data_IF_250281986122
#
_entry.id   IF_250281986122
#
_cell.length_a   1.000
_cell.length_b   1.000
_cell.length_c   1.000
_cell.angle_alpha   90.00
_cell.angle_beta   90.00
_cell.angle_gamma   90.00
#
_symmetry.space_group_name_H-M   'P 1'
#
loop_
_entity.id
_entity.type
_entity.pdbx_description
1 polymer ?
#
# COMPACT_ATOMS: atom_id res chain seq x y z
N UNK A 1 -1.21 -56.55 4.24
CA UNK A 1 -0.68 -56.01 4.52
C UNK A 1 -0.25 -55.94 6.33
N UNK A 2 0.93 -56.56 6.88
CA UNK A 2 1.38 -56.89 8.21
C UNK A 2 1.52 -55.25 8.84
N UNK A 3 0.03 -54.44 9.38
CA UNK A 3 0.32 -53.88 9.99
C UNK A 3 -0.73 -53.44 11.59
N UNK A 4 -1.63 -54.66 11.06
CA UNK A 4 -2.74 -54.83 12.30
C UNK A 4 -1.97 -55.11 13.46
N UNK A 5 -0.79 -55.95 13.86
CA UNK A 5 -0.28 -55.64 15.16
C UNK A 5 1.41 -54.40 15.23
N UNK A 6 0.80 -53.45 14.82
CA UNK A 6 2.13 -52.38 14.77
C UNK A 6 1.49 -51.39 14.73
N UNK A 7 0.54 -50.72 14.13
CA UNK A 7 -0.52 -49.41 13.95
C UNK A 7 -1.83 -49.59 14.47
N UNK A 8 -2.78 -48.85 14.76
CA UNK A 8 -4.05 -48.79 15.09
C UNK A 8 -4.58 -48.43 13.65
N UNK A 9 -6.36 -48.49 13.41
CA UNK A 9 -6.66 -47.77 11.85
C UNK A 9 -6.83 -46.71 12.09
N UNK A 10 -7.20 -45.41 13.57
CA UNK A 10 -6.74 -44.14 13.64
C UNK A 10 -5.71 -43.95 13.73
N UNK A 11 -4.68 -44.30 14.68
CA UNK A 11 -3.41 -43.64 14.38
C UNK A 11 -2.58 -43.71 12.65
N UNK A 12 -3.14 -45.00 11.95
CA UNK A 12 -2.72 -44.97 10.60
C UNK A 12 -3.77 -43.79 9.25
N UNK A 13 -4.98 -43.88 10.04
CA UNK A 13 -5.75 -42.29 9.85
C UNK A 13 -5.43 -40.83 10.16
N UNK A 14 -4.30 -40.43 11.48
CA UNK A 14 -3.91 -39.70 11.63
C UNK A 14 -2.67 -39.18 10.97
N UNK A 15 -2.20 -40.27 10.76
CA UNK A 15 -0.69 -40.44 9.79
C UNK A 15 -0.99 -39.78 8.27
N UNK A 16 -2.04 -40.27 8.16
CA UNK A 16 -2.64 -39.74 6.70
C UNK A 16 -2.78 -38.38 6.31
N UNK A 17 -3.98 -37.99 7.63
CA UNK A 17 -4.17 -36.22 7.97
C UNK A 17 -2.44 -35.49 7.83
N UNK A 18 -2.25 -36.23 8.60
CA UNK A 18 -0.26 -35.54 8.88
C UNK A 18 0.39 -35.25 7.65
N UNK A 19 -0.02 -36.33 6.49
CA UNK A 19 0.48 -36.52 5.24
C UNK A 19 -0.20 -35.85 4.02
N UNK A 20 -1.82 -35.71 4.08
CA UNK A 20 -2.25 -34.45 3.62
C UNK A 20 -2.02 -33.40 3.46
N UNK A 21 -1.18 -33.26 4.94
CA UNK A 21 -1.17 -31.71 5.42
C UNK A 21 0.10 -31.27 4.75
N UNK A 22 0.94 -32.14 4.98
CA UNK A 22 2.50 -32.01 4.68
C UNK A 22 2.35 -31.73 3.07
N UNK A 23 1.73 -32.30 2.01
CA UNK A 23 1.62 -32.73 0.84
C UNK A 23 0.89 -31.16 0.80
N UNK A 24 0.09 -31.32 1.34
CA UNK A 24 -0.63 -29.65 0.69
C UNK A 24 0.42 -28.37 0.94
N UNK A 25 0.84 -28.46 1.80
CA UNK A 25 1.96 -27.62 1.96
C UNK A 25 3.01 -27.24 0.93
N UNK A 26 3.75 -28.37 0.86
CA UNK A 26 4.26 -29.03 -0.54
C UNK A 26 3.95 -28.49 -1.73
N UNK A 27 2.74 -28.39 -2.04
CA UNK A 27 1.62 -28.33 -3.30
C UNK A 27 1.46 -26.79 -3.65
N UNK A 28 0.84 -26.16 -2.68
CA UNK A 28 0.64 -24.71 -2.78
C UNK A 28 1.10 -24.11 -1.49
N UNK A 29 2.41 -23.71 -1.65
CA UNK A 29 3.10 -22.62 -0.57
C UNK A 29 2.76 -21.42 -0.86
N UNK A 30 3.10 -20.64 0.47
CA UNK A 30 2.29 -19.54 0.92
C UNK A 30 3.28 -18.67 -0.48
N UNK A 31 2.61 -17.13 -0.26
CA UNK A 31 2.77 -16.39 -1.51
C UNK A 31 4.47 -15.86 -1.11
N UNK A 32 5.28 -16.15 -2.80
CA UNK A 32 6.81 -15.96 -1.66
C UNK A 32 7.39 -16.98 -1.49
N UNK A 33 7.52 -17.90 -0.79
CA UNK A 33 8.04 -18.95 -0.50
C UNK A 33 8.29 -19.98 -1.20
N UNK A 34 9.56 -20.29 -1.87
CA UNK A 34 10.03 -21.30 -3.18
C UNK A 34 10.26 -22.76 -2.52
N UNK A 35 9.08 -23.49 -1.96
CA UNK A 35 9.31 -24.78 -2.17
C UNK A 35 9.52 -26.08 -2.58
N UNK A 36 10.72 -26.98 -1.96
CA UNK A 36 10.91 -28.20 -3.14
C UNK A 36 10.17 -29.45 -2.87
N UNK A 37 9.29 -29.49 -3.44
CA UNK A 37 8.74 -30.91 -3.42
C UNK A 37 9.26 -32.27 -3.31
N UNK A 38 10.48 -32.13 -3.97
CA UNK A 38 11.99 -33.21 -3.78
C UNK A 38 12.39 -33.50 -2.32
N UNK A 39 12.33 -32.52 -1.33
CA UNK A 39 13.14 -32.32 -0.03
C UNK A 39 12.02 -33.54 0.29
N UNK A 40 10.92 -34.23 0.31
CA UNK A 40 10.39 -35.14 0.98
C UNK A 40 9.92 -36.43 0.21
N UNK A 41 10.68 -37.28 1.27
CA UNK A 41 10.46 -38.54 -0.04
C UNK A 41 9.54 -39.48 -0.59
N UNK A 42 8.18 -38.75 0.18
CA UNK A 42 6.49 -39.46 0.39
C UNK A 42 6.30 -38.47 -0.51
N UNK A 43 6.76 -37.51 -1.13
CA UNK A 43 5.90 -36.94 -2.05
C UNK A 43 5.22 -37.13 -3.50
N UNK A 44 5.72 -37.57 -4.42
CA UNK A 44 5.45 -38.48 -5.37
C UNK A 44 4.65 -39.83 -5.01
N UNK A 45 4.95 -40.81 -3.46
CA UNK A 45 4.02 -41.68 -3.66
C UNK A 45 2.38 -41.34 -3.08
N UNK A 46 2.39 -39.76 -2.10
CA UNK A 46 1.46 -39.38 -1.95
C UNK A 46 1.03 -38.54 -3.25
N UNK A 47 1.46 -38.31 -4.11
CA UNK A 47 0.51 -37.24 -5.11
C UNK A 47 -0.12 -38.72 -6.40
N UNK A 48 0.80 -39.40 -6.19
CA UNK A 48 -0.06 -40.70 -6.79
C UNK A 48 -0.90 -41.38 -5.75
N UNK A 49 -1.12 -40.93 -4.68
CA UNK A 49 -2.11 -41.89 -3.70
C UNK A 49 -3.42 -40.75 -3.76
N UNK A 50 -2.81 -39.64 -3.90
CA UNK A 50 -4.16 -38.56 -3.38
C UNK A 50 -4.63 -37.57 -5.58
N UNK A 51 -3.92 -38.26 -6.65
CA UNK A 51 -4.26 -38.54 -7.46
C UNK A 51 -4.84 -40.18 -8.46
N UNK A 52 -5.03 -40.65 -7.28
CA UNK A 52 -5.74 -42.21 -7.52
C UNK A 52 -4.90 -42.95 -8.66
N UNK A 53 -3.34 -42.94 -8.81
CA UNK A 53 -2.72 -43.79 -9.40
C UNK A 53 -2.39 -45.16 -9.01
N UNK A 54 -2.64 -45.42 -7.04
CA UNK A 54 -2.60 -46.20 -6.17
C UNK A 54 -3.86 -47.05 -6.09
N UNK A 55 -4.86 -46.11 -6.70
CA UNK A 55 -6.17 -47.67 -6.15
C UNK A 55 -5.73 -48.93 -7.17
N UNK A 56 -6.33 -49.71 -6.16
CA UNK A 56 -6.16 -51.25 -6.61
C UNK A 56 -5.08 -52.08 -6.54
N UNK A 57 -3.90 -51.40 -6.32
CA UNK A 57 -2.43 -51.96 -5.97
C UNK A 57 -2.36 -52.68 -4.50
N UNK A 58 -3.38 -52.20 -3.45
CA UNK A 58 -3.35 -53.22 -2.00
C UNK A 58 -4.28 -54.09 -2.28
N UNK A 59 -4.92 -55.16 -2.19
CA UNK A 59 -5.66 -56.41 -1.61
C UNK A 59 -6.68 -55.42 -0.96
N UNK A 60 -8.52 -54.90 -1.20
CA UNK A 60 -9.24 -54.33 -0.53
C UNK A 60 -9.93 -55.56 0.55
N UNK A 61 -9.37 -55.40 1.63
CA UNK A 61 -10.18 -56.16 2.65
C UNK A 61 -11.70 -55.51 3.00
N UNK A 62 -11.87 -56.76 1.99
CA UNK A 62 -13.34 -57.01 2.19
C UNK A 62 -13.60 -57.33 3.58
N UNK A 63 -14.76 -55.86 4.36
CA UNK A 63 -15.07 -56.78 5.33
C UNK A 63 -16.67 -57.76 5.72
N UNK A 64 -15.33 -59.09 6.01
CA UNK A 64 -16.18 -60.03 6.18
C UNK A 64 -17.29 -60.29 7.06
N UNK A 65 -18.70 -59.61 7.07
CA UNK A 65 -19.86 -59.95 8.39
C UNK A 65 -19.72 -61.35 8.50
N UNK A 66 -19.04 -61.74 10.24
CA UNK A 66 -19.09 -63.06 10.75
C UNK A 66 -20.18 -63.92 10.57
N UNK A 67 -20.95 -64.06 9.88
CA UNK A 67 -21.84 -65.19 9.94
C UNK A 67 -21.43 -66.61 9.72
N UNK A 68 -21.44 -66.99 10.75
CA UNK A 68 -21.27 -68.94 10.81
C UNK A 68 -20.50 -69.83 10.29
N UNK A 69 -19.79 -71.01 10.46
CA UNK A 69 -19.56 -72.10 11.08
C UNK A 69 -18.36 -72.08 9.91
N UNK A 70 -17.53 -73.08 10.67
CA UNK A 70 -15.97 -74.24 10.09
C UNK A 70 -15.17 -74.01 8.93
N UNK A 71 -13.89 -74.10 9.35
CA UNK A 71 -13.11 -74.38 7.90
C UNK A 71 -11.51 -74.20 8.44
N UNK A 72 -11.32 -74.93 8.90
CA UNK A 72 -9.32 -75.14 8.59
C UNK A 72 -8.67 -74.19 8.32
N UNK A 73 -7.89 -73.10 9.62
CA UNK A 73 -6.62 -73.10 9.24
C UNK A 73 -5.86 -73.51 10.41
N UNK A 74 -4.50 -74.18 10.03
CA UNK A 74 -3.68 -74.87 11.39
C UNK A 74 -2.97 -74.09 12.02
N UNK A 75 -2.60 -74.45 13.67
CA UNK A 75 -2.17 -73.49 14.13
C UNK A 75 -0.54 -73.43 13.90
N UNK A 76 -0.01 -71.69 13.92
CA UNK A 76 1.27 -71.49 13.82
C UNK A 76 2.19 -71.80 15.26
N UNK A 77 3.46 -72.34 14.95
CA UNK A 77 4.23 -72.85 16.04
C UNK A 77 4.67 -71.30 17.13
N UNK A 78 4.77 -71.18 18.05
CA UNK A 78 5.25 -70.45 18.59
C UNK A 78 6.94 -70.62 19.17
N UNK A 79 7.51 -69.15 18.68
CA UNK A 79 9.26 -69.05 19.21
C UNK A 79 9.65 -69.42 20.02
N UNK A 80 10.47 -70.30 20.90
CA UNK A 80 10.89 -70.02 22.19
C UNK A 80 11.81 -69.23 22.55
N UNK A 81 11.81 -67.98 23.60
CA UNK A 81 13.02 -67.04 23.90
C UNK A 81 13.27 -67.22 25.63
N UNK A 82 14.41 -67.41 25.21
CA UNK A 82 15.31 -68.00 26.61
C UNK A 82 15.10 -67.60 27.63
N UNK A 83 15.01 -68.37 29.04
CA UNK A 83 15.41 -67.97 30.51
C UNK A 83 16.71 -66.97 30.84
N UNK A 84 16.26 -66.10 30.99
CA UNK A 84 17.67 -65.31 31.93
C UNK A 84 18.20 -65.63 33.17
N UNK A 85 19.11 -66.33 34.17
CA UNK A 85 19.33 -67.14 35.01
C UNK A 85 19.46 -66.56 36.23
N UNK A 86 19.79 -67.73 37.20
CA UNK A 86 19.95 -66.98 39.22
C UNK A 86 18.82 -66.85 39.73
N UNK A 87 18.76 -67.20 40.96
CA UNK A 87 19.47 -68.05 41.69
C UNK A 87 19.17 -68.71 43.09
N UNK A 88 19.45 -69.88 43.33
CA UNK A 88 18.69 -70.87 44.05
C UNK A 88 19.56 -70.77 45.21
N UNK A 89 18.52 -70.94 46.09
CA UNK A 89 19.15 -71.87 47.70
C UNK A 89 17.84 -72.65 48.28
N UNK A 90 18.24 -73.88 48.64
CA UNK A 90 18.23 -75.18 49.15
C UNK A 90 17.99 -75.88 49.96
N UNK A 91 17.37 -76.54 50.69
CA UNK A 91 16.74 -77.66 51.54
C UNK A 91 15.75 -78.70 51.08
N UNK A 92 15.76 -79.87 50.80
CA UNK A 92 16.49 -81.13 51.56
C UNK A 92 15.28 -81.12 52.84
N UNK A 93 14.71 -82.74 53.65
CA UNK A 93 15.09 -83.59 52.62
C UNK A 93 13.92 -85.00 53.61
N UNK A 94 13.52 -85.86 53.25
CA UNK A 94 13.70 -86.84 52.72
C UNK A 94 12.41 -87.99 52.85
N UNK A 95 12.54 -88.87 51.63
CA UNK A 95 11.63 -90.24 51.30
C UNK A 95 10.34 -89.79 51.13
N UNK A 96 9.12 -90.76 50.45
CA UNK A 96 9.34 -92.17 50.22
C UNK A 96 8.70 -92.97 48.55
N UNK A 97 8.72 -93.52 48.01
CA UNK A 97 8.40 -94.30 47.15
C UNK A 97 7.31 -94.21 46.54
N UNK A 98 6.71 -95.04 45.18
CA UNK A 98 6.15 -94.67 44.01
C UNK A 98 4.50 -95.05 44.17
N UNK A 99 3.56 -94.23 44.19
CA UNK A 99 2.33 -95.18 43.08
C UNK A 99 2.05 -94.00 42.40
N UNK A 100 1.46 -95.07 41.33
CA UNK A 100 1.05 -94.35 39.87
C UNK A 100 -0.51 -94.36 39.70
N UNK A 101 -0.58 -93.30 40.29
CA UNK A 101 -2.56 -92.93 39.88
C UNK A 101 -2.27 -92.29 38.52
N UNK A 102 -3.27 -93.77 37.51
CA UNK A 102 -3.32 -93.04 36.45
C UNK A 102 -4.60 -92.00 35.86
N UNK A 103 -4.85 -90.60 36.16
CA UNK A 103 -5.85 -89.99 36.23
C UNK A 103 -6.35 -89.71 34.75
N UNK A 104 -6.67 -90.62 33.88
CA UNK A 104 -7.43 -90.18 32.62
C UNK A 104 -8.40 -89.45 32.63
N UNK A 105 -8.29 -88.12 32.62
CA UNK A 105 -9.44 -87.09 31.65
C UNK A 105 -8.66 -85.69 31.57
N UNK A 106 -8.71 -85.84 30.04
CA UNK A 106 -8.48 -85.09 28.86
C UNK A 106 -9.70 -83.80 28.61
N UNK A 107 -9.07 -82.61 28.28
CA UNK A 107 -9.84 -81.88 27.46
C UNK A 107 -10.66 -80.57 28.63
N UNK A 108 -9.60 -80.15 29.22
CA UNK A 108 -10.49 -78.18 29.75
C UNK A 108 -9.00 -77.80 29.58
N UNK A 109 -9.13 -77.03 28.15
CA UNK A 109 -7.87 -75.86 27.95
C UNK A 109 -8.12 -75.33 26.34
N UNK A 110 -9.16 -75.82 26.38
CA UNK A 110 -9.71 -74.89 24.81
C UNK A 110 -10.36 -73.18 25.52
N UNK A 111 -11.22 -73.90 26.31
CA UNK A 111 -12.33 -72.76 26.75
C UNK A 111 -11.56 -71.77 27.59
N UNK A 112 -10.46 -71.33 28.59
CA UNK A 112 -9.70 -70.69 28.88
C UNK A 112 -8.82 -69.96 27.84
N UNK A 113 -8.73 -70.49 26.79
CA UNK A 113 -7.81 -69.87 25.81
C UNK A 113 -9.20 -68.96 25.08
N UNK A 114 -10.16 -69.76 25.04
CA UNK A 114 -10.70 -69.21 24.06
C UNK A 114 -11.75 -67.63 24.55
N UNK A 115 -11.99 -68.55 25.97
CA UNK A 115 -11.98 -67.01 26.55
C UNK A 115 -11.10 -66.02 26.69
N UNK A 116 -10.01 -66.03 26.91
CA UNK A 116 -9.02 -64.82 26.98
C UNK A 116 -8.76 -64.47 25.54
N UNK A 117 -8.80 -65.29 24.11
CA UNK A 117 -8.85 -64.39 23.06
C UNK A 117 -10.02 -63.45 22.97
N UNK A 118 -11.03 -64.00 23.35
CA UNK A 118 -12.49 -63.56 23.47
C UNK A 118 -12.15 -62.03 24.02
N UNK A 119 -11.65 -62.10 25.48
CA UNK A 119 -11.12 -60.93 26.04
C UNK A 119 -10.54 -60.23 25.05
N UNK A 120 -9.41 -60.29 24.74
CA UNK A 120 -8.36 -59.29 23.96
C UNK A 120 -9.39 -58.71 22.93
N UNK A 121 -10.57 -59.56 21.96
CA UNK A 121 -11.52 -59.31 21.15
C UNK A 121 -11.50 -57.75 21.41
N UNK A 122 -12.21 -57.85 22.85
CA UNK A 122 -13.44 -56.91 24.13
C UNK A 122 -12.32 -56.03 23.62
N UNK A 123 -11.36 -56.07 24.14
CA UNK A 123 -10.26 -55.25 24.69
C UNK A 123 -9.70 -54.04 23.07
N UNK A 124 -9.65 -54.95 22.49
CA UNK A 124 -9.71 -54.13 20.85
C UNK A 124 -10.56 -53.66 20.14
N UNK A 125 -11.94 -54.07 20.81
CA UNK A 125 -13.22 -53.11 20.47
C UNK A 125 -13.55 -52.05 21.18
N UNK A 126 -13.25 -51.97 21.97
CA UNK A 126 -13.32 -50.92 23.07
C UNK A 126 -12.30 -49.83 22.87
N UNK A 127 -10.97 -50.44 22.56
CA UNK A 127 -9.92 -49.21 22.45
C UNK A 127 -10.11 -48.83 21.04
N UNK A 128 -11.08 -49.80 20.10
CA UNK A 128 -11.05 -48.84 18.69
C UNK A 128 -12.14 -47.88 19.01
N UNK A 129 -13.21 -48.48 19.95
CA UNK A 129 -14.13 -47.40 19.96
C UNK A 129 -13.92 -45.84 20.78
N UNK A 130 -13.04 -46.07 21.65
CA UNK A 130 -12.28 -45.14 22.17
C UNK A 130 -11.09 -44.24 21.41
N UNK A 131 -10.31 -44.57 20.29
CA UNK A 131 -9.94 -44.16 19.29
C UNK A 131 -10.65 -43.31 18.02
N UNK A 132 -11.61 -43.75 17.79
CA UNK A 132 -12.77 -43.17 17.27
C UNK A 132 -13.19 -42.23 18.03
N UNK A 133 -13.76 -41.74 19.38
CA UNK A 133 -14.11 -41.31 20.31
C UNK A 133 -12.87 -39.71 20.38
N UNK A 134 -11.80 -39.91 20.52
CA UNK A 134 -10.96 -38.80 20.79
C UNK A 134 -10.79 -38.48 19.11
N UNK A 135 -10.52 -39.25 18.18
CA UNK A 135 -10.75 -38.65 16.74
C UNK A 135 -11.90 -37.47 16.50
N UNK A 136 -13.36 -37.74 16.64
CA UNK A 136 -14.25 -36.89 16.51
C UNK A 136 -14.24 -35.96 17.82
N UNK A 137 -13.59 -36.21 19.16
CA UNK A 137 -13.50 -35.13 19.88
C UNK A 137 -12.60 -33.93 19.45
N UNK A 138 -11.56 -34.81 18.62
CA UNK A 138 -10.31 -33.65 17.80
C UNK A 138 -10.60 -33.22 16.21
N UNK A 139 -11.75 -33.39 15.92
CA UNK A 139 -12.41 -32.92 14.58
C UNK A 139 -12.75 -31.90 15.20
N UNK A 140 -14.16 -31.59 15.99
CA UNK A 140 -14.93 -30.89 16.72
C UNK A 140 -13.81 -29.79 17.29
N UNK A 141 -12.45 -29.86 17.89
CA UNK A 141 -11.64 -29.17 18.09
C UNK A 141 -11.18 -27.88 17.16
N UNK A 142 -11.21 -28.38 16.06
CA UNK A 142 -10.51 -28.21 14.67
C UNK A 142 -11.88 -27.12 14.45
N UNK A 143 -12.71 -27.90 14.18
CA UNK A 143 -13.91 -26.97 13.20
C UNK A 143 -14.57 -25.55 14.50
N UNK A 144 -14.30 -25.79 15.49
CA UNK A 144 -14.44 -24.88 16.49
C UNK A 144 -13.31 -23.92 16.58
N UNK A 145 -11.91 -23.95 16.69
CA UNK A 145 -11.11 -22.84 15.68
C UNK A 145 -11.34 -22.32 14.62
N UNK A 146 -11.54 -23.27 13.78
CA UNK A 146 -11.46 -22.81 12.03
C UNK A 146 -12.54 -21.71 12.43
N UNK A 147 -14.18 -21.69 12.99
CA UNK A 147 -15.09 -20.33 12.95
C UNK A 147 -14.59 -19.44 14.23
N UNK A 148 -13.86 -19.90 15.01
CA UNK A 148 -13.20 -18.77 15.80
C UNK A 148 -11.96 -17.90 15.06
N UNK A 149 -11.38 -18.42 13.85
CA UNK A 149 -10.50 -17.59 13.02
C UNK A 149 -11.41 -16.77 12.19
N UNK A 150 -12.43 -17.25 11.30
CA UNK A 150 -13.32 -16.91 10.31
C UNK A 150 -14.01 -15.71 11.02
N UNK A 151 -14.60 -15.47 12.40
CA UNK A 151 -14.68 -14.22 13.00
C UNK A 151 -13.45 -13.16 13.48
N UNK A 152 -13.03 -13.59 13.76
CA UNK A 152 -11.62 -12.67 13.66
C UNK A 152 -11.23 -12.14 12.48
N UNK A 153 -11.24 -12.65 11.33
CA UNK A 153 -10.63 -12.38 10.31
C UNK A 153 -12.24 -11.59 9.66
N UNK A 154 -13.77 -11.39 10.03
CA UNK A 154 -14.52 -10.89 9.64
C UNK A 154 -14.35 -9.69 10.52
N UNK A 155 -14.03 -9.53 11.53
CA UNK A 155 -13.77 -8.32 12.26
C UNK A 155 -12.78 -7.48 12.05
N UNK A 156 -11.40 -8.28 11.57
CA UNK A 156 -10.93 -7.12 10.59
C UNK A 156 -11.26 -6.71 9.68
N UNK A 157 -11.70 -7.29 8.37
CA UNK A 157 -12.48 -6.78 7.44
C UNK A 157 -13.46 -5.95 7.82
N UNK A 158 -14.02 -5.79 9.12
CA UNK A 158 -15.12 -4.79 9.01
C UNK A 158 -14.08 -3.35 9.79
N UNK A 159 -12.96 -3.35 10.06
CA UNK A 159 -11.77 -2.37 10.65
C UNK A 159 -11.43 -1.45 9.77
N UNK A 160 -11.07 -2.68 8.58
CA UNK A 160 -10.17 -1.87 7.55
C UNK A 160 -11.35 -1.81 6.55
N UNK A 161 -12.39 -1.38 6.85
CA UNK A 161 -13.47 -1.32 5.85
C UNK A 161 -14.24 0.40 6.44
N UNK A 162 -13.83 0.52 7.89
CA UNK A 162 -14.54 1.23 8.55
C UNK A 162 -13.16 2.38 8.65
N UNK A 163 -11.70 1.85 7.86
CA UNK A 163 -10.74 3.13 7.57
C UNK A 163 -10.79 3.62 6.43
N UNK A 164 -11.15 2.48 5.53
CA UNK A 164 -11.10 3.09 4.24
C UNK A 164 -12.46 4.21 4.15
N UNK A 165 -13.65 3.70 4.74
CA UNK A 165 -14.54 4.73 4.96
C UNK A 165 -14.62 6.49 5.56
N UNK A 166 -12.80 6.23 6.28
CA UNK A 166 -12.85 7.59 6.69
C UNK A 166 -11.42 8.04 5.58
N UNK A 167 -10.49 6.92 5.08
CA UNK A 167 -10.05 8.29 4.13
C UNK A 167 -10.24 8.56 2.54
N UNK A 168 -11.74 7.89 2.49
CA UNK A 168 -12.84 8.18 1.48
C UNK A 168 -13.08 9.80 2.06
N UNK A 169 -14.01 9.91 2.88
CA UNK A 169 -14.48 10.69 3.47
C UNK A 169 -13.45 12.10 3.66
N UNK A 170 -12.15 11.56 3.80
CA UNK A 170 -11.04 12.94 3.77
C UNK A 170 -10.37 13.61 2.57
N UNK A 171 -10.94 12.30 1.83
CA UNK A 171 -10.30 12.41 -0.04
C UNK A 171 -11.57 13.57 0.11
N UNK A 172 -12.68 13.29 0.27
CA UNK A 172 -13.67 14.56 -0.85
C UNK A 172 -13.59 15.61 0.10
N UNK A 173 -13.15 15.87 1.55
CA UNK A 173 -12.67 17.00 1.93
C UNK A 173 -11.90 17.69 1.31
N UNK A 174 -11.34 17.08 1.31
CA UNK A 174 -9.56 17.38 0.39
C UNK A 174 -9.59 17.86 -1.15
N UNK A 175 -10.56 17.08 -1.86
CA UNK A 175 -10.95 17.63 -2.96
C UNK A 175 -11.94 19.02 -2.92
N UNK A 176 -12.64 19.17 -1.63
CA UNK A 176 -13.78 20.32 -1.84
C UNK A 176 -12.76 21.32 -1.46
N UNK A 177 -11.36 21.57 -1.26
CA UNK A 177 -11.16 22.55 -0.65
C UNK A 177 -9.97 23.10 -1.93
N UNK A 178 -9.40 22.33 -2.73
CA UNK A 178 -8.97 22.54 -3.77
C UNK A 178 -9.48 23.17 -4.76
N UNK A 179 -11.10 22.28 -5.00
CA UNK A 179 -12.11 22.66 -5.75
C UNK A 179 -12.41 24.39 -5.76
N UNK A 180 -12.13 24.77 -4.12
CA UNK A 180 -12.37 26.65 -3.30
C UNK A 180 -11.08 27.21 -3.85
N UNK A 181 -9.74 26.65 -3.66
CA UNK A 181 -8.82 27.33 -4.42
C UNK A 181 -8.37 27.50 -5.89
N UNK A 182 -8.99 26.43 -6.42
CA UNK A 182 -9.23 26.62 -8.07
C UNK A 182 -9.89 28.33 -7.99
N UNK A 183 -11.20 28.28 -7.19
CA UNK A 183 -11.97 29.07 -7.36
C UNK A 183 -11.63 30.45 -6.89
N UNK A 184 -10.65 30.57 -5.95
CA UNK A 184 -9.74 32.16 -5.77
C UNK A 184 -8.94 32.10 -6.62
N UNK A 185 -8.05 31.29 -6.92
CA UNK A 185 -6.89 31.77 -8.09
C UNK A 185 -7.34 31.85 -9.38
N UNK A 186 -8.62 31.78 -9.57
CA UNK A 186 -9.35 32.11 -11.09
C UNK A 186 -10.39 33.69 -10.67
N UNK A 187 -10.41 34.08 -9.41
CA UNK A 187 -10.59 34.99 -9.66
C UNK A 187 -9.52 36.09 -9.51
N UNK A 188 -8.57 35.76 -8.90
CA UNK A 188 -7.40 36.66 -8.87
C UNK A 188 -6.96 36.75 -9.77
N UNK A 189 -6.94 35.55 -10.83
CA UNK A 189 -6.07 36.10 -11.93
C UNK A 189 -7.14 37.03 -12.94
N UNK A 190 -8.24 36.88 -12.55
CA UNK A 190 -9.47 38.07 -13.57
C UNK A 190 -9.39 39.43 -12.88
N UNK A 191 -8.89 39.78 -11.40
CA UNK A 191 -8.64 40.80 -11.15
C UNK A 191 -7.09 41.50 -11.50
N UNK A 192 -6.28 40.90 -11.98
CA UNK A 192 -4.75 40.90 -12.39
C UNK A 192 -5.05 41.34 -13.95
N UNK A 193 -5.92 40.66 -14.56
CA UNK A 193 -5.96 40.63 -15.87
C UNK A 193 -6.89 42.48 -16.49
N UNK A 194 -7.82 42.64 -15.05
CA UNK A 194 -8.31 43.90 -15.10
C UNK A 194 -7.07 44.85 -15.44
N UNK A 195 -6.49 44.71 -14.18
CA UNK A 195 -5.18 45.42 -13.37
C UNK A 195 -4.55 45.96 -14.68
N UNK A 196 -4.10 44.72 -15.18
CA UNK A 196 -3.19 45.06 -16.51
C UNK A 196 -3.59 45.55 -18.05
N UNK A 197 -5.30 45.47 -17.89
CA UNK A 197 -5.93 46.83 -18.78
C UNK A 197 -5.95 48.05 -18.19
N UNK A 198 -5.77 48.72 -17.27
CA UNK A 198 -6.18 49.82 -16.56
C UNK A 198 -4.47 50.31 -17.15
N UNK A 199 -3.67 49.38 -16.22
CA UNK A 199 -2.14 50.20 -16.77
C UNK A 199 -1.61 50.37 -18.13
N UNK A 200 -2.73 49.24 -19.15
CA UNK A 200 -2.06 49.86 -20.52
C UNK A 200 -2.89 50.65 -21.13
N UNK A 201 -4.23 51.16 -20.75
CA UNK A 201 -4.86 52.19 -20.82
C UNK A 201 -3.72 53.60 -20.13
N UNK A 202 -3.20 53.82 -18.81
CA UNK A 202 -2.59 54.55 -18.37
C UNK A 202 -1.74 55.48 -19.11
N UNK A 203 -0.57 53.82 -19.52
CA UNK A 203 0.28 54.24 -20.63
C UNK A 203 -0.05 54.84 -22.00
N UNK A 204 -1.15 54.02 -22.65
CA UNK A 204 -1.79 54.97 -23.95
C UNK A 204 -2.05 56.59 -23.60
N UNK A 205 -2.32 56.66 -22.21
CA UNK A 205 -2.73 58.43 -21.42
C UNK A 205 -0.86 58.86 -21.60
N UNK A 206 -0.17 58.62 -20.85
CA UNK A 206 1.19 59.30 -20.38
C UNK A 206 1.87 59.20 -22.13
N UNK A 207 1.46 58.68 -22.94
CA UNK A 207 2.40 58.18 -24.54
C UNK A 207 1.86 59.82 -24.95
N UNK A 208 0.06 60.30 -25.08
CA UNK A 208 -0.53 61.00 -25.73
C UNK A 208 -0.17 62.43 -24.87
N UNK A 209 0.18 62.73 -23.99
CA UNK A 209 0.61 63.60 -22.85
C UNK A 209 1.71 63.99 -23.07
N UNK A 210 2.77 63.08 -23.36
CA UNK A 210 4.07 63.19 -23.70
C UNK A 210 4.19 63.84 -25.37
N UNK A 211 3.54 63.19 -26.55
CA UNK A 211 3.04 63.87 -27.76
C UNK A 211 2.38 65.38 -27.22
N UNK A 212 1.88 65.65 -26.60
CA UNK A 212 0.89 66.93 -26.14
C UNK A 212 2.19 67.97 -25.88
N UNK A 213 2.97 67.07 -24.46
CA UNK A 213 3.87 68.54 -24.14
C UNK A 213 5.40 68.64 -24.92
N UNK A 214 5.83 67.29 -26.52
CA UNK A 214 6.47 67.59 -27.55
C UNK A 214 6.05 68.62 -28.46
N UNK A 215 5.01 68.99 -29.14
CA UNK A 215 4.13 69.73 -29.53
C UNK A 215 4.14 70.93 -29.45
N UNK A 216 3.96 71.34 -27.71
CA UNK A 216 3.61 72.44 -27.04
C UNK A 216 5.24 73.18 -26.89
N UNK A 217 6.44 72.08 -26.79
CA UNK A 217 7.31 72.91 -26.53
C UNK A 217 8.10 73.44 -27.82
N UNK A 218 7.79 72.77 -28.89
CA UNK A 218 8.31 73.16 -30.41
C UNK A 218 7.09 74.40 -31.05
N UNK A 219 5.98 74.46 -30.16
CA UNK A 219 5.49 75.72 -30.68
C UNK A 219 5.69 76.83 -29.66
N UNK A 220 6.46 76.31 -28.25
CA UNK A 220 7.00 77.73 -27.66
C UNK A 220 8.56 78.12 -28.19
N UNK A 221 9.04 77.26 -29.01
CA UNK A 221 10.45 77.43 -29.56
C UNK A 221 10.50 78.17 -30.77
N UNK A 222 9.44 78.34 -31.47
CA UNK A 222 9.10 78.87 -32.71
C UNK A 222 8.13 80.17 -32.13
N UNK A 223 7.62 80.32 -30.98
CA UNK A 223 6.96 81.65 -30.39
C UNK A 223 8.14 82.43 -29.84
N UNK A 224 9.47 81.76 -29.36
CA UNK A 224 10.47 82.22 -28.81
C UNK A 224 11.18 82.88 -30.06
N UNK A 225 11.48 82.41 -31.18
CA UNK A 225 12.25 82.62 -32.17
C UNK A 225 11.60 83.51 -33.03
N UNK A 226 10.12 84.07 -33.04
CA UNK A 226 9.52 85.12 -33.56
C UNK A 226 9.66 85.89 -32.78
N UNK A 227 9.60 86.13 -31.50
CA UNK A 227 9.67 87.23 -30.79
C UNK A 227 11.31 87.89 -30.65
N UNK A 228 11.90 86.98 -30.54
CA UNK A 228 13.67 87.83 -30.70
C UNK A 228 13.98 87.98 -32.17
N UNK A 229 12.67 87.67 -33.62
CA UNK A 229 13.23 88.55 -34.79
C UNK A 229 12.58 89.49 -34.41
N UNK A 230 11.34 89.72 -33.75
CA UNK A 230 11.12 91.63 -33.47
C UNK A 230 11.70 92.23 -32.52
N UNK A 231 11.42 91.73 -31.42
CA UNK A 231 13.28 92.42 -30.62
C UNK A 231 14.57 93.07 -31.22
N UNK A 232 15.06 92.33 -32.15
CA UNK A 232 15.55 92.79 -33.13
C UNK A 232 15.52 93.54 -33.82
N UNK A 233 14.64 93.65 -34.69
CA UNK A 233 13.72 94.41 -35.40
C UNK A 233 13.21 95.84 -34.65
N UNK A 234 13.12 95.92 -33.12
CA UNK A 234 12.69 96.80 -32.63
C UNK A 234 13.81 97.75 -32.27
N UNK A 235 15.10 97.16 -31.51
CA UNK A 235 16.44 97.36 -31.28
C UNK A 235 16.64 98.23 -32.59
N UNK A 236 16.77 97.65 -33.36
CA UNK A 236 17.33 98.56 -35.01
C UNK A 236 16.15 99.37 -35.68
N UNK A 237 14.94 99.82 -35.31
CA UNK A 237 14.09 100.72 -35.68
C UNK A 237 14.64 102.04 -34.99
N UNK A 238 14.86 101.56 -33.12
CA UNK A 238 15.06 102.57 -31.90
C UNK A 238 16.44 103.03 -32.56
N UNK A 239 17.36 102.56 -32.84
CA UNK A 239 18.98 102.74 -33.47
C UNK A 239 18.19 104.11 -34.81
N UNK A 240 17.66 103.73 -35.21
CA UNK A 240 17.40 104.40 -36.57
C UNK A 240 16.50 105.71 -36.30
N UNK A 241 15.78 105.75 -34.94
CA UNK A 241 14.71 106.11 -34.65
C UNK A 241 15.62 107.40 -33.46
N UNK A 242 16.73 107.12 -32.85
CA UNK A 242 17.26 108.04 -32.24
C UNK A 242 18.65 108.84 -33.19
N UNK A 243 18.72 108.34 -34.46
CA UNK A 243 20.07 109.06 -35.39
C UNK A 243 18.84 110.02 -36.14
N UNK A 244 17.82 109.80 -36.30
CA UNK A 244 16.76 110.78 -37.10
C UNK A 244 16.23 111.71 -35.70
N UNK A 245 16.33 111.26 -34.73
CA UNK A 245 15.82 112.46 -33.25
C UNK A 245 16.96 113.02 -33.54
N UNK A 246 18.27 112.87 -33.64
CA UNK A 246 19.21 113.49 -33.47
C UNK A 246 20.10 114.57 -34.26
N UNK A 247 19.72 114.17 -35.93
CA UNK A 247 19.32 114.98 -37.26
C UNK A 247 18.57 115.88 -36.82
N UNK A 248 17.49 116.29 -36.66
CA UNK A 248 16.12 116.77 -36.14
C UNK A 248 16.39 118.01 -34.84
N UNK A 249 17.50 117.28 -33.77
CA UNK A 249 17.85 118.56 -32.75
C UNK A 249 19.12 119.14 -33.22
N UNK A 250 19.92 118.74 -34.30
CA UNK A 250 20.37 119.56 -34.95
C UNK A 250 20.72 120.82 -35.77
N UNK A 251 19.56 120.18 -36.64
CA UNK A 251 19.02 121.21 -37.06
C UNK A 251 17.69 122.41 -36.40
N UNK A 252 17.21 121.91 -35.33
CA UNK A 252 17.07 123.02 -33.74
C UNK A 252 18.19 124.06 -33.43
N UNK A 253 19.15 123.26 -33.49
CA UNK A 253 20.33 123.82 -32.71
C UNK A 253 21.06 124.90 -33.74
N UNK A 254 21.53 124.12 -35.02
CA UNK A 254 22.06 125.38 -35.75
C UNK A 254 20.77 126.26 -36.40
N UNK A 255 19.71 126.45 -36.20
CA UNK A 255 18.63 127.26 -36.65
C UNK A 255 18.64 128.79 -35.26
N UNK A 256 18.83 127.89 -34.05
CA UNK A 256 19.11 128.89 -32.88
C UNK A 256 20.26 129.70 -33.15
N UNK A 257 21.07 129.00 -33.41
CA UNK A 257 22.74 129.64 -33.32
C UNK A 257 22.42 131.22 -34.29
N UNK A 258 22.10 130.41 -36.07
CA UNK A 258 21.81 131.79 -36.95
C UNK A 258 21.07 132.75 -36.35
N UNK A 259 19.87 132.16 -35.73
CA UNK A 259 18.61 133.25 -35.60
C UNK A 259 19.68 134.24 -34.09
N UNK A 260 21.09 133.58 -33.32
CA UNK A 260 21.22 134.34 -31.85
C UNK A 260 22.00 135.40 -32.84
N UNK A 261 23.21 134.92 -33.99
CA UNK A 261 23.77 136.00 -35.02
C UNK A 261 23.39 136.80 -35.40
N UNK A 262 21.89 136.70 -35.76
CA UNK A 262 20.95 137.88 -36.80
C UNK A 262 21.02 138.88 -35.70
N UNK A 263 20.27 138.46 -34.83
CA UNK A 263 20.19 139.05 -33.38
C UNK A 263 20.78 140.16 -32.92
N UNK A 264 22.18 139.48 -32.81
CA UNK A 264 22.93 140.15 -32.74
C UNK A 264 23.83 140.86 -33.32
N UNK A 265 23.67 140.96 -34.28
CA UNK A 265 24.11 142.00 -35.53
C UNK A 265 22.75 143.15 -35.39
N UNK A 266 21.54 142.98 -35.28
CA UNK A 266 20.74 143.76 -35.29
C UNK A 266 20.85 144.87 -33.96
N UNK A 267 21.27 143.95 -32.61
CA UNK A 267 21.93 144.93 -31.35
C UNK A 267 23.27 145.59 -31.48
N UNK A 268 23.79 145.50 -32.97
CA UNK A 268 25.13 145.76 -33.14
C UNK A 268 25.28 146.94 -33.93
N UNK A 269 23.84 147.15 -34.75
CA UNK A 269 23.64 148.46 -35.50
C UNK A 269 22.57 148.99 -35.44
N UNK A 270 22.33 149.62 -33.86
CA UNK A 270 21.58 150.38 -33.28
C UNK A 270 22.34 151.34 -32.26
#
# INVERSE_FOLDING_TARGET
MGLQHKMTHCQASKKWENMKKRYKELKSPPEGVKVFPETWPYFSLMDDAMEGRLEGNAPILKAYSSDNNKGDFLPIPKPKKRKVSSMEISSASVADGPEIEVSVNGNVKWEQVAVQQRGLEIDRIVQEAEDKRICKDSEQRVKEREIEVMERERLVLQRERAVLEREIAVLDRDRALLERERATIERERATMEREKAVMERERAMVEKERDAVCRDQLALHQQKAKLKRISATTESTEEVAEDNSKVEESDTTDRKERFLILFKKLVENL
#
